data_IF_456467241981
#
_entry.id   IF_456467241981
#
_cell.length_a   1.000
_cell.length_b   1.000
_cell.length_c   1.000
_cell.angle_alpha   90.00
_cell.angle_beta   90.00
_cell.angle_gamma   90.00
#
_symmetry.space_group_name_H-M   'P 1'
#
loop_
_entity.id
_entity.type
_entity.pdbx_description
1 polymer ?
#
# COMPACT_ATOMS: atom_id res chain seq x y z
N UNK A 1 9.22 6.01 16.53
CA UNK A 1 9.84 7.64 16.75
C UNK A 1 9.17 8.06 15.51
N UNK A 2 8.61 9.25 15.64
CA UNK A 2 8.17 10.34 14.42
C UNK A 2 9.92 10.84 13.63
N UNK A 3 9.51 10.72 12.65
CA UNK A 3 11.13 11.22 11.76
C UNK A 3 10.58 12.56 11.31
N UNK A 4 11.13 13.68 12.46
CA UNK A 4 10.82 15.14 12.15
C UNK A 4 11.44 15.56 10.91
N UNK A 5 11.74 14.84 10.03
CA UNK A 5 12.75 15.57 8.45
C UNK A 5 11.26 14.92 7.73
N UNK A 6 10.51 14.36 8.13
CA UNK A 6 9.53 14.01 6.71
C UNK A 6 8.11 13.60 7.11
N UNK A 7 7.97 13.77 8.67
CA UNK A 7 6.84 13.74 9.26
C UNK A 7 6.12 12.07 9.12
N UNK A 8 7.12 11.26 9.11
CA UNK A 8 6.64 9.97 8.73
C UNK A 8 6.92 9.15 10.24
N UNK A 9 6.66 7.75 10.41
CA UNK A 9 6.75 6.88 11.29
C UNK A 9 6.97 5.57 10.91
N UNK A 10 8.49 5.15 11.80
CA UNK A 10 8.72 4.03 10.71
C UNK A 10 8.58 2.67 11.63
N UNK A 11 7.73 1.68 10.87
CA UNK A 11 7.30 0.40 11.43
C UNK A 11 8.54 -0.61 11.06
N UNK A 12 8.87 -1.48 11.33
CA UNK A 12 9.62 -2.63 10.93
C UNK A 12 8.59 -3.51 11.02
N UNK A 13 8.74 -4.33 9.38
CA UNK A 13 7.93 -5.52 8.53
C UNK A 13 8.51 -6.73 8.23
N UNK A 14 8.82 -7.25 8.25
CA UNK A 14 8.96 -8.61 7.51
C UNK A 14 10.04 -9.48 8.68
N UNK A 15 10.69 -10.47 8.69
CA UNK A 15 12.29 -11.45 9.46
C UNK A 15 11.10 -11.81 10.70
N UNK A 16 11.65 -11.17 12.20
CA UNK A 16 10.69 -11.55 13.54
C UNK A 16 9.81 -10.07 14.14
N UNK A 17 9.28 -9.85 13.07
CA UNK A 17 8.21 -8.94 13.55
C UNK A 17 7.06 -9.52 13.04
N UNK A 18 5.54 -9.10 13.74
CA UNK A 18 4.29 -9.52 13.69
C UNK A 18 3.63 -8.91 12.17
N UNK A 19 4.39 -8.74 11.28
CA UNK A 19 3.64 -8.34 10.29
C UNK A 19 4.37 -8.33 8.85
N UNK A 20 3.74 -9.56 8.74
CA UNK A 20 4.61 -10.55 7.35
C UNK A 20 4.78 -9.75 5.66
N UNK A 21 5.85 -9.96 5.62
CA UNK A 21 6.63 -9.46 3.80
C UNK A 21 6.44 -10.88 2.76
N UNK A 22 6.87 -10.66 1.87
CA UNK A 22 6.95 -11.64 0.76
C UNK A 22 8.43 -12.06 1.04
N UNK A 23 8.52 -13.77 1.51
CA UNK A 23 9.65 -14.51 1.63
C UNK A 23 10.12 -13.57 2.79
N UNK A 24 9.55 -12.80 4.18
CA UNK A 24 9.96 -12.44 5.05
C UNK A 24 11.41 -11.31 5.13
N UNK A 25 11.33 -10.98 4.37
CA UNK A 25 12.25 -9.56 3.94
C UNK A 25 12.25 -8.79 4.82
N UNK A 26 12.71 -8.40 5.92
CA UNK A 26 12.61 -6.96 7.10
C UNK A 26 13.30 -5.83 5.77
N UNK A 27 12.26 -4.82 6.29
CA UNK A 27 12.45 -3.38 5.92
C UNK A 27 11.69 -2.20 7.08
N UNK A 28 12.22 -1.25 6.58
CA UNK A 28 10.80 -0.35 7.21
C UNK A 28 10.20 0.44 6.31
N UNK A 29 8.56 0.47 7.20
CA UNK A 29 7.57 0.83 6.20
C UNK A 29 7.57 2.26 6.66
N UNK A 30 7.90 3.25 5.70
CA UNK A 30 7.42 4.54 6.23
C UNK A 30 5.83 5.10 6.42
N UNK A 31 5.39 5.31 7.36
CA UNK A 31 3.79 5.84 7.46
C UNK A 31 3.65 6.95 7.81
N UNK A 32 3.10 7.97 6.73
CA UNK A 32 2.73 9.62 7.03
C UNK A 32 2.21 9.68 8.83
N UNK A 33 2.65 10.49 9.29
CA UNK A 33 1.72 11.11 10.98
C UNK A 33 0.57 11.36 10.63
N UNK A 34 0.03 12.05 9.85
CA UNK A 34 -1.21 12.26 9.91
C UNK A 34 -1.84 10.84 9.11
N UNK A 35 -2.31 9.87 8.68
CA UNK A 35 -2.31 8.81 8.39
C UNK A 35 -2.72 7.78 9.45
N UNK A 36 -1.38 7.84 10.44
CA UNK A 36 -1.23 7.08 11.82
C UNK A 36 -2.52 7.61 12.95
N UNK A 37 -2.41 8.69 12.62
CA UNK A 37 -3.61 9.70 13.28
C UNK A 37 -4.70 9.23 13.30
N UNK A 38 -5.20 8.92 11.73
CA UNK A 38 -6.35 8.30 11.11
C UNK A 38 -6.64 6.95 11.77
N UNK A 39 -5.91 6.11 11.35
CA UNK A 39 -5.76 5.02 11.95
C UNK A 39 -5.97 4.73 13.39
N UNK A 40 -5.42 4.98 14.54
CA UNK A 40 -5.61 5.73 15.79
C UNK A 40 -7.14 6.03 15.99
N UNK A 41 -7.43 6.70 15.74
CA UNK A 41 -8.72 7.25 15.71
C UNK A 41 -9.80 6.21 15.45
N UNK A 42 -9.17 5.73 14.18
CA UNK A 42 -10.05 4.30 13.59
C UNK A 42 -10.29 3.08 14.83
N UNK A 43 -9.62 2.62 15.28
CA UNK A 43 -9.13 1.62 15.85
C UNK A 43 -9.76 1.93 17.40
N UNK A 44 -9.82 3.49 17.59
CA UNK A 44 -10.77 3.50 19.10
C UNK A 44 -12.26 3.91 18.02
N UNK A 45 -12.69 3.78 17.11
CA UNK A 45 -13.99 3.36 17.08
C UNK A 45 -15.38 2.42 17.16
N UNK A 46 -16.33 2.27 17.66
CA UNK A 46 -17.05 1.67 17.79
C UNK A 46 -17.14 0.58 16.62
N UNK A 47 -17.09 0.66 14.66
CA UNK A 47 -17.02 0.51 14.20
C UNK A 47 -15.54 -0.91 14.00
N UNK A 48 -14.66 -0.64 14.69
CA UNK A 48 -13.64 -1.08 14.62
C UNK A 48 -13.65 -2.39 15.90
N UNK A 49 -13.93 -1.87 17.11
CA UNK A 49 -14.49 -2.57 18.23
C UNK A 49 -15.37 -3.88 17.87
N UNK A 50 -16.41 -3.70 17.45
CA UNK A 50 -17.20 -4.61 16.66
C UNK A 50 -17.11 -5.19 15.69
N UNK A 51 -16.43 -5.03 15.13
CA UNK A 51 -15.15 -5.69 14.08
C UNK A 51 -14.40 -7.33 14.72
N UNK A 52 -13.81 -6.49 15.84
CA UNK A 52 -12.78 -6.96 16.43
C UNK A 52 -13.08 -7.77 17.27
N UNK A 53 -13.99 -7.56 18.11
CA UNK A 53 -15.35 -8.62 18.76
C UNK A 53 -15.18 -10.30 17.80
N UNK A 54 -15.70 -9.54 16.61
CA UNK A 54 -16.07 -11.00 15.85
C UNK A 54 -14.27 -11.80 15.65
N UNK A 55 -13.10 -10.98 15.32
CA UNK A 55 -11.86 -11.74 14.93
C UNK A 55 -11.63 -12.68 16.46
N UNK A 56 -10.58 -13.53 15.55
CA UNK A 56 -9.94 -14.23 16.51
C UNK A 56 -8.92 -13.86 17.56
N UNK A 57 -8.76 -12.77 17.51
CA UNK A 57 -7.81 -11.58 18.62
C UNK A 57 -8.65 -11.02 19.59
N UNK A 58 -10.08 -10.77 19.14
CA UNK A 58 -11.13 -9.62 19.91
C UNK A 58 -10.32 -8.44 20.19
N UNK A 59 -10.97 -7.46 20.97
CA UNK A 59 -10.65 -6.50 21.13
C UNK A 59 -9.39 -6.34 21.74
N UNK A 60 -8.25 -6.82 21.12
CA UNK A 60 -6.79 -6.70 21.90
C UNK A 60 -5.54 -6.09 21.21
N UNK A 61 -4.99 -5.39 21.53
CA UNK A 61 -3.69 -4.69 20.88
C UNK A 61 -3.31 -5.33 20.04
N UNK A 62 -3.21 -6.82 19.90
CA UNK A 62 -2.14 -7.49 19.10
C UNK A 62 -3.12 -7.83 17.52
N UNK A 63 -4.86 -7.35 17.24
CA UNK A 63 -5.30 -7.89 16.60
C UNK A 63 -4.90 -7.05 15.04
N UNK A 64 -5.70 -7.53 14.13
CA UNK A 64 -5.58 -6.37 12.79
C UNK A 64 -6.04 -4.93 12.90
N UNK A 65 -5.44 -4.16 12.21
CA UNK A 65 -5.78 -2.92 11.98
C UNK A 65 -7.19 -2.82 11.28
N UNK A 66 -6.70 -3.56 9.85
CA UNK A 66 -8.58 -3.95 8.68
C UNK A 66 -9.14 -4.69 9.39
N UNK A 67 -10.45 -4.93 9.34
CA UNK A 67 -11.20 -6.03 9.55
C UNK A 67 -12.38 -6.14 8.72
N UNK A 68 -13.01 -7.06 7.90
CA UNK A 68 -14.10 -7.53 7.39
C UNK A 68 -15.17 -7.09 8.33
N UNK A 69 -16.29 -6.69 7.76
CA UNK A 69 -17.75 -6.61 8.47
C UNK A 69 -17.82 -8.39 9.04
N UNK A 70 -17.74 -9.22 8.83
CA UNK A 70 -17.05 -10.75 9.69
C UNK A 70 -16.14 -10.84 10.37
N UNK A 71 -15.37 -9.60 10.85
CA UNK A 71 -14.49 -9.79 11.75
C UNK A 71 -12.70 -10.81 11.33
N UNK A 72 -12.92 -10.67 9.95
CA UNK A 72 -11.82 -11.73 9.10
C UNK A 72 -10.80 -10.69 8.59
N UNK A 73 -9.66 -11.02 8.49
CA UNK A 73 -8.89 -10.27 8.18
C UNK A 73 -8.62 -10.15 6.82
N UNK A 74 -8.12 -9.22 5.86
CA UNK A 74 -7.91 -9.53 4.48
C UNK A 74 -6.79 -9.87 4.31
N UNK A 75 -5.85 -10.47 4.71
CA UNK A 75 -4.63 -11.49 4.32
C UNK A 75 -4.51 -11.94 5.84
N UNK A 76 -4.61 -13.45 6.12
CA UNK A 76 -4.30 -14.03 7.25
C UNK A 76 -3.01 -14.14 7.86
N UNK A 77 -2.70 -13.69 8.57
CA UNK A 77 -0.68 -13.60 9.34
C UNK A 77 -0.57 -15.14 9.67
N UNK A 78 0.67 -15.70 9.00
CA UNK A 78 1.63 -16.15 9.42
C UNK A 78 1.31 -16.82 10.91
N UNK A 79 1.07 -15.45 11.90
CA UNK A 79 1.44 -15.80 13.55
C UNK A 79 -0.27 -16.45 13.56
N UNK A 80 -1.21 -16.04 12.81
CA UNK A 80 -2.63 -16.49 12.78
C UNK A 80 -2.75 -17.82 12.30
N UNK A 81 -1.99 -18.51 11.78
CA UNK A 81 -2.14 -19.45 11.20
C UNK A 81 -1.35 -20.51 12.39
N UNK A 82 -0.44 -19.93 12.58
CA UNK A 82 0.64 -20.86 13.79
C UNK A 82 -0.41 -21.08 14.84
N UNK A 83 -0.79 -19.61 15.58
CA UNK A 83 -1.50 -19.60 16.84
C UNK A 83 -2.97 -20.44 16.62
N UNK A 84 -3.69 -20.43 15.25
CA UNK A 84 -4.72 -21.82 14.71
C UNK A 84 -4.31 -23.24 14.76
N UNK A 85 -3.09 -23.73 14.40
CA UNK A 85 -2.56 -25.14 14.60
C UNK A 85 -2.46 -25.46 15.62
N UNK A 86 -1.76 -24.48 16.85
CA UNK A 86 -1.28 -24.76 18.29
C UNK A 86 -2.78 -24.80 18.79
N UNK A 87 -3.88 -24.51 18.26
CA UNK A 87 -5.37 -24.14 19.24
C UNK A 87 -5.27 -23.48 20.68
N UNK A 88 -4.99 -22.30 20.32
CA UNK A 88 -4.42 -21.19 21.07
C UNK A 88 -5.74 -20.77 21.84
N UNK A 89 -6.78 -20.86 20.77
CA UNK A 89 -8.17 -20.15 20.84
C UNK A 89 -9.40 -21.36 20.54
N UNK A 90 -10.48 -20.91 20.82
CA UNK A 90 -11.44 -21.51 21.38
C UNK A 90 -12.17 -22.25 19.28
N UNK A 91 -12.28 -23.65 19.41
CA UNK A 91 -12.49 -24.04 18.34
C UNK A 91 -13.78 -23.54 17.09
N UNK A 92 -14.66 -22.64 18.47
CA UNK A 92 -15.90 -22.03 17.34
C UNK A 92 -15.54 -20.95 16.32
N UNK A 93 -14.33 -20.74 16.07
CA UNK A 93 -14.39 -19.54 15.49
C UNK A 93 -13.42 -20.05 13.94
N UNK A 94 -14.27 -20.58 13.39
CA UNK A 94 -14.22 -21.16 11.73
C UNK A 94 -14.06 -20.18 11.04
N UNK A 95 -13.09 -19.69 10.46
CA UNK A 95 -11.92 -18.73 9.42
C UNK A 95 -11.50 -19.59 8.69
N UNK A 96 -11.50 -19.30 7.40
CA UNK A 96 -10.73 -19.49 6.10
C UNK A 96 -9.32 -18.78 5.79
N UNK A 97 -8.29 -18.91 5.68
CA UNK A 97 -7.22 -18.52 5.16
C UNK A 97 -7.18 -17.50 4.03
N UNK A 98 -7.34 -16.08 4.31
CA UNK A 98 -7.60 -15.18 3.62
C UNK A 98 -6.37 -14.47 2.86
N UNK A 99 -6.99 -14.46 1.68
CA UNK A 99 -5.34 -13.84 0.51
C UNK A 99 -5.78 -12.13 0.16
N UNK A 100 -6.42 -11.45 0.09
CA UNK A 100 -6.62 -10.15 -0.44
C UNK A 100 -7.86 -10.03 -1.15
N UNK A 101 -8.67 -11.27 -1.29
CA UNK A 101 -10.08 -11.38 -2.25
C UNK A 101 -10.70 -10.26 -1.95
N UNK A 102 -10.98 -9.87 -0.04
CA UNK A 102 -11.93 -9.02 -0.16
C UNK A 102 -11.15 -7.67 -0.31
N UNK A 103 -10.02 -7.09 -0.19
CA UNK A 103 -9.61 -6.18 -0.73
C UNK A 103 -9.92 -5.81 -2.37
N UNK A 104 -9.25 -6.81 -3.11
CA UNK A 104 -9.89 -7.06 -4.32
C UNK A 104 -11.43 -6.87 -4.76
N UNK A 105 -11.77 -6.89 -3.74
CA UNK A 105 -13.11 -6.77 -4.20
C UNK A 105 -13.72 -5.59 -3.96
N UNK A 106 -13.57 -4.94 -2.67
CA UNK A 106 -13.61 -4.16 -2.24
C UNK A 106 -13.26 -2.71 -2.91
N UNK A 107 -12.03 -3.26 -3.23
CA UNK A 107 -11.70 -1.97 -5.09
C UNK A 107 -12.71 -2.21 -6.21
N UNK A 108 -13.25 -3.36 -6.61
CA UNK A 108 -14.00 -3.29 -7.74
C UNK A 108 -15.43 -2.89 -7.53
N UNK A 109 -15.51 -2.99 -6.72
CA UNK A 109 -17.26 -1.95 -6.01
C UNK A 109 -16.77 -0.60 -6.48
N UNK A 110 -15.76 -0.31 -5.65
CA UNK A 110 -15.62 1.06 -5.89
C UNK A 110 -15.98 1.62 -7.30
N UNK A 111 -14.28 1.01 -8.12
CA UNK A 111 -14.21 1.13 -9.21
C UNK A 111 -15.92 1.34 -10.09
N UNK A 112 -16.51 -0.13 -9.77
CA UNK A 112 -17.91 0.03 -10.44
C UNK A 112 -18.92 0.99 -10.11
N UNK A 113 -18.82 1.83 -8.69
CA UNK A 113 -19.62 2.73 -8.24
C UNK A 113 -19.16 4.05 -8.81
N UNK A 114 -17.57 4.39 -8.99
CA UNK A 114 -17.13 5.73 -9.81
C UNK A 114 -17.53 5.54 -11.29
N UNK A 115 -17.68 4.81 -11.92
CA UNK A 115 -18.51 4.34 -13.07
C UNK A 115 -19.66 4.59 -13.42
N UNK A 116 -20.91 4.28 -12.62
CA UNK A 116 -21.93 3.97 -12.69
C UNK A 116 -22.18 5.60 -12.32
N UNK A 117 -21.17 6.69 -11.70
CA UNK A 117 -21.34 7.86 -11.01
C UNK A 117 -20.82 8.75 -12.79
N UNK A 118 -20.48 7.94 -13.68
CA UNK A 118 -19.62 8.61 -14.99
C UNK A 118 -18.49 9.33 -14.74
N UNK A 119 -17.63 9.12 -13.71
CA UNK A 119 -16.60 9.84 -13.36
C UNK A 119 -15.24 9.05 -14.50
N UNK A 120 -14.52 9.84 -14.65
CA UNK A 120 -13.48 9.63 -16.12
C UNK A 120 -11.94 9.00 -15.41
N UNK A 121 -12.31 7.67 -15.01
CA UNK A 121 -11.30 6.95 -14.47
C UNK A 121 -11.49 5.69 -14.99
N UNK A 122 -10.02 5.08 -15.25
CA UNK A 122 -9.57 3.91 -16.33
C UNK A 122 -9.70 2.46 -14.86
N UNK A 123 -9.83 1.22 -15.44
CA UNK A 123 -9.77 0.44 -14.43
C UNK A 123 -8.03 0.68 -14.31
N UNK A 124 -8.04 0.14 -12.61
CA UNK A 124 -6.67 0.20 -12.05
C UNK A 124 -7.22 -1.15 -10.75
N UNK A 125 -5.43 -1.65 -10.69
CA UNK A 125 -5.53 -2.93 -9.26
C UNK A 125 -5.13 -2.07 -8.32
N UNK A 126 -4.69 -2.67 -7.27
CA UNK A 126 -3.94 -2.07 -5.58
C UNK A 126 -2.12 -1.91 -6.22
N UNK A 127 -1.74 -2.97 -7.44
CA UNK A 127 -0.11 -2.69 -7.85
C UNK A 127 -0.02 -1.32 -8.51
N UNK A 128 -1.16 -1.21 -9.26
CA UNK A 128 -1.36 0.38 -10.08
C UNK A 128 -1.12 1.33 -9.11
N UNK A 129 -1.83 1.13 -7.85
CA UNK A 129 -1.46 2.56 -6.83
C UNK A 129 -0.24 2.83 -6.60
N UNK A 130 0.62 1.48 -6.19
CA UNK A 130 1.61 1.52 -5.45
C UNK A 130 2.74 1.69 -7.25
N UNK A 131 2.47 1.31 -7.96
CA UNK A 131 3.05 2.14 -9.09
C UNK A 131 3.12 3.46 -9.22
N UNK A 132 2.11 4.20 -8.96
CA UNK A 132 1.77 5.62 -8.87
C UNK A 132 2.24 6.22 -7.80
N UNK A 133 2.13 5.53 -6.89
CA UNK A 133 3.27 6.15 -5.37
C UNK A 133 4.76 6.19 -5.92
N UNK A 134 4.74 5.32 -6.75
CA UNK A 134 6.67 5.40 -7.07
C UNK A 134 6.95 6.11 -7.69
N UNK A 135 6.08 6.56 -9.04
CA UNK A 135 6.39 7.41 -9.78
C UNK A 135 6.20 9.09 -9.33
N UNK A 136 5.02 8.99 -8.38
CA UNK A 136 4.98 10.58 -7.45
C UNK A 136 5.71 10.83 -6.99
N UNK A 137 6.29 9.89 -6.06
CA UNK A 137 7.86 10.21 -5.11
C UNK A 137 9.04 10.61 -5.87
N UNK A 138 9.16 9.58 -7.15
CA UNK A 138 10.11 10.18 -7.68
C UNK A 138 10.26 11.56 -8.44
N UNK A 139 9.06 12.09 -9.27
CA UNK A 139 8.35 13.30 -9.79
C UNK A 139 8.80 14.40 -8.57
N UNK A 140 8.72 14.06 -7.12
CA UNK A 140 8.79 14.81 -6.37
C UNK A 140 10.09 15.24 -5.87
N UNK A 141 11.12 13.68 -5.51
CA UNK A 141 12.28 13.88 -5.82
C UNK A 141 13.13 14.70 -6.54
N UNK A 142 12.81 14.76 -7.57
CA UNK A 142 13.59 15.38 -8.98
C UNK A 142 13.68 16.54 -8.66
N UNK A 143 12.37 17.45 -8.17
CA UNK A 143 12.29 18.76 -7.86
C UNK A 143 13.08 19.50 -6.52
N UNK A 144 13.88 18.59 -5.97
CA UNK A 144 14.49 18.82 -5.28
C UNK A 144 16.03 18.90 -5.26
N UNK A 145 16.27 17.51 -5.70
CA UNK A 145 17.72 16.54 -6.14
C UNK A 145 17.49 16.52 -7.39
N UNK A 146 19.37 16.44 -7.94
CA UNK A 146 19.35 16.52 -9.37
C UNK A 146 20.08 15.25 -9.43
N UNK A 147 20.11 13.69 -8.29
CA UNK A 147 20.95 13.26 -8.49
C UNK A 147 19.72 11.84 -8.22
N UNK A 148 20.08 11.16 -9.37
CA UNK A 148 19.64 10.40 -9.72
C UNK A 148 19.89 8.65 -8.88
N UNK A 149 21.44 9.03 -8.19
CA UNK A 149 21.84 7.82 -7.59
C UNK A 149 21.46 8.31 -6.54
N UNK A 150 21.20 9.07 -5.98
CA UNK A 150 20.62 9.36 -4.50
C UNK A 150 19.00 9.29 -4.31
N UNK A 151 18.39 9.16 -5.05
CA UNK A 151 16.84 9.20 -5.11
C UNK A 151 16.75 7.63 -5.45
N UNK A 152 17.19 7.14 -6.24
CA UNK A 152 16.69 5.74 -6.60
C UNK A 152 16.59 5.29 -5.62
N UNK A 153 18.18 4.65 -4.46
CA UNK A 153 17.57 4.00 -3.32
C UNK A 153 16.93 4.54 -2.45
N UNK A 154 16.53 6.02 -2.28
CA UNK A 154 15.14 6.38 -1.38
C UNK A 154 13.81 5.60 -1.75
N UNK A 155 13.40 5.49 -3.06
CA UNK A 155 12.34 5.58 -3.46
C UNK A 155 12.37 4.15 -3.60
N UNK A 156 13.32 3.15 -3.87
CA UNK A 156 13.36 1.72 -3.61
C UNK A 156 13.13 1.57 -2.05
N UNK A 157 13.67 1.87 -0.82
CA UNK A 157 13.17 2.16 0.61
C UNK A 157 11.71 2.05 0.87
N UNK A 158 11.43 3.08 -0.01
CA UNK A 158 9.71 3.86 0.10
C UNK A 158 8.99 2.43 -0.33
N UNK A 159 9.61 2.10 -0.78
CA UNK A 159 8.79 1.32 -2.17
C UNK A 159 9.16 -0.58 -1.65
N UNK A 160 10.07 -0.44 -0.56
CA UNK A 160 10.62 -2.08 -0.07
C UNK A 160 10.68 -2.95 -1.71
N UNK A 161 11.33 -2.40 -2.63
CA UNK A 161 11.94 -3.23 -3.60
C UNK A 161 13.20 -4.56 -2.75
N UNK A 162 13.03 -5.42 -3.40
CA UNK A 162 14.39 -6.41 -3.31
C UNK A 162 15.36 -5.84 -4.29
N UNK A 163 15.03 -5.85 -5.59
CA UNK A 163 15.76 -5.68 -6.56
C UNK A 163 15.51 -3.80 -7.38
N UNK A 164 16.55 -3.01 -7.40
CA UNK A 164 16.76 -1.98 -7.69
C UNK A 164 16.17 -1.93 -9.35
N UNK A 165 16.04 -2.68 -9.77
CA UNK A 165 15.56 -2.47 -11.41
C UNK A 165 14.15 -2.50 -11.09
N UNK A 166 13.28 -2.98 -9.65
CA UNK A 166 11.94 -2.77 -10.34
C UNK A 166 11.45 -1.07 -9.97
N UNK A 167 12.59 -0.52 -9.32
CA UNK A 167 12.47 1.05 -9.27
C UNK A 167 12.76 1.31 -10.88
N UNK A 168 13.92 1.03 -10.99
CA UNK A 168 14.01 1.93 -12.51
C UNK A 168 13.53 1.41 -13.79
N UNK A 169 12.24 0.70 -13.97
CA UNK A 169 11.44 0.65 -14.60
C UNK A 169 10.22 1.92 -14.38
N UNK A 170 10.54 2.49 -12.86
CA UNK A 170 9.43 3.25 -13.14
C UNK A 170 9.98 4.53 -13.61
N UNK A 171 11.16 4.75 -13.99
CA UNK A 171 12.23 5.72 -14.08
C UNK A 171 12.37 5.97 -15.70
N UNK A 172 12.26 4.87 -16.43
CA UNK A 172 12.04 4.09 -17.70
C UNK A 172 10.64 4.74 -18.09
N UNK A 173 9.62 4.37 -17.28
CA UNK A 173 8.32 4.64 -17.53
C UNK A 173 7.96 6.31 -17.71
N UNK A 174 8.10 7.07 -16.59
CA UNK A 174 8.52 8.69 -16.79
C UNK A 174 9.25 9.13 -18.20
N UNK A 175 10.28 8.66 -18.26
CA UNK A 175 11.27 9.10 -19.21
C UNK A 175 11.00 9.03 -20.50
N UNK A 176 10.32 7.63 -20.95
CA UNK A 176 9.34 7.14 -22.01
C UNK A 176 8.09 8.28 -22.18
N UNK A 177 7.51 8.70 -21.17
CA UNK A 177 6.07 9.28 -21.30
C UNK A 177 6.83 10.73 -21.51
N UNK A 178 7.66 11.39 -20.60
CA UNK A 178 8.22 12.66 -20.86
C UNK A 178 8.19 12.73 -22.58
N UNK A 179 8.99 12.01 -23.46
CA UNK A 179 9.54 11.79 -24.71
C UNK A 179 8.50 12.05 -25.75
N UNK A 180 7.77 10.85 -25.15
CA UNK A 180 6.17 11.15 -26.18
C UNK A 180 5.67 11.89 -25.94
N UNK A 181 5.35 12.80 -24.92
CA UNK A 181 4.69 14.36 -24.88
C UNK A 181 5.69 15.35 -25.39
N UNK A 182 6.99 15.17 -25.57
CA UNK A 182 7.77 16.07 -26.45
C UNK A 182 7.76 16.01 -27.58
N UNK A 183 7.57 14.44 -28.30
CA UNK A 183 7.24 14.63 -29.49
C UNK A 183 6.08 15.11 -30.03
N UNK A 184 4.86 14.41 -29.05
CA UNK A 184 4.10 15.63 -29.45
C UNK A 184 3.73 16.75 -29.44
N UNK A 185 4.11 17.02 -29.05
CA UNK A 185 4.12 18.39 -29.15
C UNK A 185 5.08 19.12 -30.22
N UNK A 186 5.93 18.53 -30.45
CA UNK A 186 6.77 18.85 -32.01
C UNK A 186 6.30 18.59 -32.94
N UNK A 187 5.37 18.08 -32.95
CA UNK A 187 4.45 17.36 -33.57
C UNK A 187 3.27 18.38 -34.14
N UNK A 188 2.63 18.63 -32.99
CA UNK A 188 1.78 19.98 -32.96
C UNK A 188 2.21 20.91 -33.25
N UNK A 189 3.05 21.55 -33.24
CA UNK A 189 4.03 22.60 -33.44
C UNK A 189 4.47 22.60 -34.90
N UNK A 190 4.66 21.50 -35.46
CA UNK A 190 5.04 21.04 -37.47
C UNK A 190 3.39 21.16 -37.66
N UNK A 191 2.61 21.16 -37.42
CA UNK A 191 0.94 20.79 -38.16
C UNK A 191 0.74 22.36 -38.13
N UNK A 192 0.45 22.78 -36.93
CA UNK A 192 0.11 23.93 -36.53
C UNK A 192 0.65 25.82 -36.89
N UNK A 193 2.06 25.32 -36.76
CA UNK A 193 2.68 26.70 -37.82
C UNK A 193 2.66 26.53 -39.15
N UNK A 194 1.78 27.37 -39.79
CA UNK A 194 1.58 28.07 -40.91
C UNK A 194 2.98 28.83 -40.99
#
# INVERSE_FOLDING_TARGET
>A
MLNSVDDTYSIRIGGKSIIDTKGGYEHNLKVPAWLIKDIDQYLSSESWKKRASQSLYKVEDENYVFLTKHGNPYYTSIKEIEDRNLQLFSKEIKSSIHRGNAARQALTKLLNLMHKNKEDIKTFTLHDLRATFGVNLLLSASKHVNDIDKILPYIQSRMGHRNIMSTIHYVRYIAYSKFNTEIDKKFEEILFNY
#
